data_IF_529464259394
#
_entry.id   IF_529464259394
#
_cell.length_a   1.000
_cell.length_b   1.000
_cell.length_c   1.000
_cell.angle_alpha   90.00
_cell.angle_beta   90.00
_cell.angle_gamma   90.00
#
_symmetry.space_group_name_H-M   'P 1'
#
loop_
_entity.id
_entity.type
_entity.pdbx_description
1 polymer ?
#
# COMPACT_ATOMS: atom_id res chain seq x y z
N UNK A 1 28.50 -4.70 22.98
CA UNK A 1 29.00 -3.13 22.70
C UNK A 1 27.88 -2.70 21.89
N UNK A 2 26.80 -1.81 22.00
CA UNK A 2 26.03 -1.33 21.10
C UNK A 2 26.65 -0.63 19.82
N UNK A 3 27.10 -1.04 18.77
CA UNK A 3 27.22 0.03 17.72
C UNK A 3 26.55 0.79 17.61
N UNK A 4 26.54 2.62 18.04
CA UNK A 4 26.31 3.80 18.13
C UNK A 4 26.43 3.93 16.59
N UNK A 5 25.57 3.93 15.44
CA UNK A 5 25.57 3.93 14.26
C UNK A 5 25.54 6.02 14.07
N UNK A 6 26.67 6.14 13.55
CA UNK A 6 26.45 7.83 13.01
C UNK A 6 25.34 8.23 12.42
N UNK A 7 25.19 7.50 11.91
CA UNK A 7 23.25 7.57 11.08
C UNK A 7 22.02 8.11 11.85
N UNK A 8 21.86 9.44 11.73
CA UNK A 8 20.45 10.30 13.00
C UNK A 8 19.43 8.64 12.34
N UNK A 9 18.82 8.64 11.36
CA UNK A 9 18.28 8.02 10.53
C UNK A 9 18.07 6.36 11.38
N UNK A 10 18.82 5.94 12.03
CA UNK A 10 18.90 4.35 12.84
C UNK A 10 18.64 4.67 13.85
N UNK A 11 17.61 3.97 14.09
CA UNK A 11 17.64 3.59 15.64
C UNK A 11 16.97 1.90 16.45
N UNK A 12 17.25 1.82 17.19
CA UNK A 12 17.20 0.24 17.72
C UNK A 12 16.79 0.62 19.13
N UNK A 13 15.62 -0.48 19.83
CA UNK A 13 15.46 -0.49 20.90
C UNK A 13 16.94 -0.70 22.09
N UNK A 14 16.90 -0.61 23.03
CA UNK A 14 17.98 -1.26 24.40
C UNK A 14 17.79 -2.40 24.63
N UNK A 15 16.94 -2.87 24.64
CA UNK A 15 16.59 -4.72 24.06
C UNK A 15 16.13 -5.10 22.94
N UNK A 16 16.57 -6.22 22.74
CA UNK A 16 16.28 -6.60 21.43
C UNK A 16 14.54 -7.41 21.12
N UNK A 17 13.61 -6.94 20.27
CA UNK A 17 11.87 -6.68 20.99
C UNK A 17 11.87 -8.15 20.86
N UNK A 18 11.73 -9.35 19.76
CA UNK A 18 12.11 -10.30 19.81
C UNK A 18 13.52 -10.84 19.14
N UNK A 19 13.78 -12.68 19.36
CA UNK A 19 14.66 -13.47 18.83
C UNK A 19 14.89 -12.78 17.63
N UNK A 20 15.84 -12.04 16.99
CA UNK A 20 16.26 -11.86 15.76
C UNK A 20 16.99 -12.96 15.53
N UNK A 21 16.81 -13.81 14.19
CA UNK A 21 17.45 -14.86 13.56
C UNK A 21 18.71 -14.64 12.95
N UNK A 22 18.75 -13.14 12.38
CA UNK A 22 20.14 -12.49 11.52
C UNK A 22 20.08 -11.08 11.26
N UNK A 23 21.24 -10.99 11.98
CA UNK A 23 21.58 -9.75 11.86
C UNK A 23 22.33 -9.14 10.77
N UNK A 24 21.41 -8.41 9.79
CA UNK A 24 22.22 -8.07 8.40
C UNK A 24 22.22 -6.53 9.18
N UNK A 25 23.45 -6.04 8.58
CA UNK A 25 23.95 -4.64 9.03
C UNK A 25 23.75 -3.66 7.28
N UNK A 26 22.97 -4.54 6.21
CA UNK A 26 23.00 -3.92 4.82
C UNK A 26 22.41 -2.46 5.06
N UNK A 27 21.40 -2.38 5.83
CA UNK A 27 20.12 -1.24 6.04
C UNK A 27 20.98 -0.54 6.91
N UNK A 28 21.61 -0.76 8.08
CA UNK A 28 22.42 0.17 9.00
C UNK A 28 23.86 0.72 8.00
N UNK A 29 24.22 -0.01 6.90
CA UNK A 29 25.39 0.88 5.61
C UNK A 29 24.66 1.79 5.10
N UNK A 30 23.08 1.26 4.41
CA UNK A 30 22.41 2.15 3.22
C UNK A 30 21.94 3.79 3.70
N UNK A 31 22.03 3.54 5.11
CA UNK A 31 21.67 4.84 6.07
C UNK A 31 22.53 5.76 6.60
N UNK A 32 23.84 5.32 6.84
CA UNK A 32 25.26 5.79 6.98
C UNK A 32 25.56 6.56 5.88
N UNK A 33 25.66 5.62 4.50
CA UNK A 33 25.93 6.19 3.36
C UNK A 33 25.41 7.56 3.02
N UNK A 34 23.95 6.56 3.11
CA UNK A 34 22.92 8.14 2.83
C UNK A 34 22.92 9.36 3.98
N UNK A 35 23.37 9.50 4.94
CA UNK A 35 23.77 10.19 5.83
C UNK A 35 24.38 11.21 5.47
N UNK A 36 26.11 10.50 5.06
CA UNK A 36 27.54 10.82 4.29
C UNK A 36 27.07 11.71 3.04
N UNK A 37 25.96 10.87 2.22
CA UNK A 37 25.78 11.76 0.97
C UNK A 37 24.91 13.11 1.11
N UNK A 38 24.27 13.46 2.26
CA UNK A 38 23.69 14.34 2.93
C UNK A 38 24.57 15.36 3.39
N UNK A 39 25.18 15.13 4.39
CA UNK A 39 26.39 15.89 4.34
C UNK A 39 27.36 16.56 3.76
N UNK A 40 27.79 15.73 2.73
CA UNK A 40 28.86 16.06 1.18
C UNK A 40 27.30 17.22 0.44
N UNK A 41 26.46 17.42 0.80
CA UNK A 41 25.17 17.89 -0.35
C UNK A 41 24.83 17.31 -1.38
N UNK A 42 25.07 16.00 -1.60
CA UNK A 42 24.92 15.07 -2.77
C UNK A 42 23.00 15.17 -3.00
N UNK A 43 22.42 15.06 -2.04
CA UNK A 43 21.21 14.84 -1.85
C UNK A 43 20.55 15.38 -0.62
N UNK A 44 19.57 15.78 -1.04
CA UNK A 44 18.13 15.78 -0.11
C UNK A 44 17.95 14.76 0.24
N UNK A 45 17.84 14.67 2.03
CA UNK A 45 17.06 13.49 2.89
C UNK A 45 15.63 14.22 2.73
N UNK A 46 14.51 13.98 2.53
CA UNK A 46 12.87 14.24 2.76
C UNK A 46 12.61 13.64 4.16
N UNK A 47 13.08 14.48 5.53
CA UNK A 47 12.56 14.29 6.82
C UNK A 47 11.46 13.63 7.34
N UNK A 48 11.55 12.90 7.86
CA UNK A 48 9.88 12.17 8.74
C UNK A 48 10.05 13.87 10.04
N UNK A 49 8.93 14.66 9.61
CA UNK A 49 9.01 15.39 10.89
C UNK A 49 8.33 15.28 12.11
N UNK A 50 8.11 16.33 13.01
CA UNK A 50 6.82 15.96 14.04
C UNK A 50 5.03 16.57 13.36
N UNK A 51 5.06 16.81 12.64
CA UNK A 51 3.95 17.37 11.81
C UNK A 51 3.31 16.26 10.89
N UNK A 52 4.25 15.28 10.39
CA UNK A 52 3.99 13.64 10.03
C UNK A 52 3.42 12.63 11.12
N UNK A 53 3.30 13.39 12.49
CA UNK A 53 3.08 12.17 13.86
C UNK A 53 3.92 10.90 13.31
N UNK A 54 5.04 10.66 13.48
CA UNK A 54 5.28 9.59 13.49
C UNK A 54 5.13 8.33 14.25
N UNK A 55 5.40 7.40 13.85
CA UNK A 55 4.47 6.11 14.54
C UNK A 55 6.13 5.30 14.40
N UNK A 56 6.43 4.45 15.44
CA UNK A 56 7.72 3.50 15.16
C UNK A 56 6.97 1.60 15.32
N UNK A 57 7.59 1.09 14.49
CA UNK A 57 7.42 -0.53 14.19
C UNK A 57 9.25 -0.93 14.16
N UNK A 58 9.31 -2.50 14.42
CA UNK A 58 10.17 -2.77 14.33
C UNK A 58 10.32 -3.68 12.94
N UNK A 59 11.59 -3.74 12.12
CA UNK A 59 12.10 -4.57 11.39
C UNK A 59 12.37 -6.10 12.03
N UNK A 60 12.22 -6.94 10.48
CA UNK A 60 12.98 -7.87 10.88
C UNK A 60 14.68 -7.87 12.03
N UNK A 61 15.69 -6.80 11.52
CA UNK A 61 16.57 -6.86 12.22
C UNK A 61 16.42 -6.21 13.72
N UNK A 62 15.20 -5.81 14.24
CA UNK A 62 15.19 -5.35 15.25
C UNK A 62 15.31 -4.00 15.15
N UNK A 63 15.71 -3.33 13.79
CA UNK A 63 15.51 -1.74 13.67
C UNK A 63 14.45 -1.12 13.74
N UNK A 64 14.27 0.10 14.55
CA UNK A 64 12.88 0.84 14.43
C UNK A 64 12.83 1.89 13.52
N UNK A 65 11.81 1.28 12.70
CA UNK A 65 11.32 1.81 11.51
C UNK A 65 10.37 3.27 11.69
N UNK A 66 11.03 4.26 11.16
CA UNK A 66 9.68 5.55 11.24
C UNK A 66 8.29 5.63 10.44
N UNK A 67 7.29 6.00 10.61
CA UNK A 67 5.88 5.39 9.75
C UNK A 67 5.04 7.18 10.30
N UNK A 68 5.20 7.40 8.83
CA UNK A 68 4.52 9.10 8.40
C UNK A 68 3.13 8.52 8.93
N UNK A 69 2.25 9.23 10.07
CA UNK A 69 1.14 8.75 9.68
C UNK A 69 -0.12 10.26 9.68
N UNK A 70 0.31 11.19 9.25
CA UNK A 70 -0.05 11.98 8.96
C UNK A 70 0.61 13.18 8.00
N UNK A 71 0.03 14.28 7.36
CA UNK A 71 0.41 14.97 6.13
C UNK A 71 0.84 14.12 5.04
N UNK A 72 0.34 13.37 4.52
CA UNK A 72 1.27 12.06 3.94
C UNK A 72 0.41 12.54 1.68
N UNK A 73 1.59 12.31 1.05
CA UNK A 73 1.13 12.37 -0.11
C UNK A 73 1.11 11.10 -1.02
N UNK A 74 -0.03 10.58 -1.43
CA UNK A 74 -0.75 9.53 -1.89
C UNK A 74 -0.03 9.10 -3.58
N UNK A 75 1.04 8.08 -3.11
CA UNK A 75 1.51 7.64 -4.18
C UNK A 75 0.70 6.31 -4.78
N UNK A 76 -0.46 6.81 -6.10
CA UNK A 76 -1.74 5.95 -6.15
C UNK A 76 -1.32 4.64 -7.41
N UNK A 77 -1.39 3.83 -7.12
CA UNK A 77 -0.74 2.81 -8.12
C UNK A 77 -1.90 2.54 -9.46
N UNK A 78 -1.22 2.91 -11.08
CA UNK A 78 -2.07 2.01 -11.77
C UNK A 78 -2.68 0.90 -11.77
N UNK A 79 -2.08 -0.12 -10.94
CA UNK A 79 -2.72 -1.41 -10.58
C UNK A 79 -3.61 -1.57 -10.00
N UNK A 80 -3.02 -1.63 -8.57
CA UNK A 80 -3.91 -1.66 -7.29
C UNK A 80 -4.89 -0.20 -7.38
N UNK A 81 -4.99 0.53 -7.76
CA UNK A 81 -5.99 1.93 -7.17
C UNK A 81 -7.10 1.53 -8.69
N UNK A 82 -6.32 1.09 -9.87
CA UNK A 82 -7.04 1.22 -11.16
C UNK A 82 -8.16 -0.10 -11.25
N UNK A 83 -7.91 -1.27 -10.14
CA UNK A 83 -8.25 -2.70 -10.77
C UNK A 83 -9.29 -2.70 -9.35
N UNK A 84 -8.78 -2.60 -7.83
CA UNK A 84 -9.45 -2.56 -6.56
C UNK A 84 -9.52 -1.45 -6.08
N UNK A 85 -10.65 -0.14 -6.93
CA UNK A 85 -10.66 0.81 -5.64
C UNK A 85 -10.80 1.03 -4.85
N UNK A 86 -11.45 0.09 -4.28
CA UNK A 86 -11.80 0.06 -2.66
C UNK A 86 -10.75 -0.57 -1.69
N UNK A 87 -9.49 -0.40 -2.38
CA UNK A 87 -8.08 -0.04 -1.60
C UNK A 87 -8.11 1.31 -1.35
N UNK A 88 -8.01 2.26 -1.92
CA UNK A 88 -7.45 3.73 -1.69
C UNK A 88 -8.56 4.24 -0.82
N UNK A 89 -9.96 3.58 -1.66
CA UNK A 89 -11.09 4.19 -0.64
C UNK A 89 -11.36 3.90 1.01
N UNK A 90 -10.80 2.71 1.04
CA UNK A 90 -10.75 2.34 2.80
C UNK A 90 -9.53 3.17 2.88
N UNK A 91 -8.70 3.47 2.95
CA UNK A 91 -7.54 3.93 3.26
C UNK A 91 -7.89 5.90 3.74
N UNK A 92 -8.57 6.15 2.17
CA UNK A 92 -8.98 7.38 3.01
C UNK A 92 -10.01 8.11 3.60
N UNK A 93 -10.61 6.47 3.45
CA UNK A 93 -12.13 6.81 4.92
C UNK A 93 -11.28 6.60 6.47
N UNK A 94 -10.40 5.57 6.47
CA UNK A 94 -9.49 5.54 7.68
C UNK A 94 -9.46 6.99 8.03
N UNK A 95 -8.49 7.73 6.81
CA UNK A 95 -7.49 9.03 7.48
C UNK A 95 -8.96 10.09 7.27
N UNK A 96 -9.91 9.88 7.04
CA UNK A 96 -11.18 10.80 7.23
C UNK A 96 -11.64 10.81 8.60
N UNK A 97 -11.69 9.31 8.72
CA UNK A 97 -12.13 9.31 10.10
C UNK A 97 -11.64 9.44 11.26
N UNK A 98 -10.19 9.16 10.99
CA UNK A 98 -9.32 10.05 11.85
C UNK A 98 -8.60 11.35 12.27
N UNK A 99 -9.29 12.16 11.18
CA UNK A 99 -8.78 13.86 11.10
C UNK A 99 -7.49 14.05 10.37
N UNK A 100 -6.96 12.75 9.59
CA UNK A 100 -5.72 12.91 9.43
C UNK A 100 -5.35 13.92 7.98
N UNK A 101 -4.44 14.46 7.66
CA UNK A 101 -4.31 15.36 6.53
C UNK A 101 -3.40 14.46 5.79
N UNK A 102 -4.14 14.55 4.50
CA UNK A 102 -3.33 13.98 3.49
C UNK A 102 -3.29 14.74 1.85
N UNK A 103 -2.38 14.55 0.60
CA UNK A 103 -2.63 14.70 -0.73
C UNK A 103 -3.23 13.95 -1.29
N UNK A 104 -4.31 13.92 -2.15
CA UNK A 104 -4.65 12.68 -3.01
C UNK A 104 -4.22 13.09 -4.26
N UNK A 105 -2.32 12.77 -4.59
CA UNK A 105 -2.02 13.80 -5.90
C UNK A 105 -2.02 13.31 -7.29
N UNK A 106 -2.92 14.69 -7.38
CA UNK A 106 -3.59 14.22 -9.61
C UNK A 106 -2.36 14.30 -10.29
N UNK A 107 -0.99 15.07 -9.99
CA UNK A 107 0.33 15.26 -10.86
C UNK A 107 1.44 13.88 -10.89
N UNK A 108 0.98 13.08 -10.08
CA UNK A 108 2.29 11.72 -9.84
C UNK A 108 2.39 11.07 -11.77
N UNK A 109 3.24 10.30 -11.47
CA UNK A 109 3.81 9.33 -12.63
C UNK A 109 3.20 7.57 -12.16
N UNK A 110 3.28 6.91 -13.06
CA UNK A 110 3.60 5.39 -13.16
C UNK A 110 5.07 5.29 -12.37
N UNK A 111 5.06 3.95 -11.59
CA UNK A 111 6.62 3.93 -11.00
C UNK A 111 7.18 3.24 -12.28
N UNK A 112 6.25 2.76 -13.35
CA UNK A 112 7.30 1.51 -14.20
C UNK A 112 7.76 0.56 -14.33
N UNK A 113 7.61 0.29 -12.67
CA UNK A 113 8.18 -1.06 -11.93
C UNK A 113 8.08 -2.70 -12.73
N UNK A 114 6.56 -2.74 -12.85
CA UNK A 114 5.75 -3.95 -13.36
C UNK A 114 6.56 -4.29 -14.53
N UNK A 115 7.26 -3.47 -16.01
CA UNK A 115 7.57 -3.59 -16.71
C UNK A 115 9.11 -4.02 -16.73
N UNK A 116 10.02 -3.03 -15.67
CA UNK A 116 11.02 -3.53 -15.14
C UNK A 116 11.29 -4.70 -14.20
N UNK A 117 10.33 -5.31 -13.96
CA UNK A 117 10.55 -6.60 -13.06
C UNK A 117 10.02 -8.16 -13.82
N UNK A 118 9.11 -6.91 -15.01
CA UNK A 118 8.64 -8.16 -16.05
C UNK A 118 9.56 -8.60 -17.18
N UNK A 119 10.99 -7.96 -17.27
CA UNK A 119 11.92 -7.63 -17.95
C UNK A 119 11.56 -7.21 -18.99
N UNK A 120 11.02 -6.23 -19.39
CA UNK A 120 10.57 -6.03 -20.10
C UNK A 120 11.39 -4.59 -21.06
N UNK A 121 11.74 -3.75 -19.65
CA UNK A 121 12.75 -2.75 -19.46
C UNK A 121 13.73 -2.70 -18.56
N UNK A 122 15.04 -3.30 -18.90
CA UNK A 122 16.03 -2.92 -18.11
C UNK A 122 16.78 -1.52 -18.01
N UNK A 123 16.71 -0.73 -17.57
CA UNK A 123 17.01 0.84 -17.57
C UNK A 123 16.66 1.85 -16.53
N UNK A 124 18.37 1.46 -15.56
CA UNK A 124 18.48 1.53 -14.04
C UNK A 124 17.94 3.38 -14.02
N UNK A 125 18.57 3.92 -15.18
CA UNK A 125 18.57 5.50 -15.08
C UNK A 125 16.94 6.14 -15.13
N UNK A 126 16.24 5.28 -16.20
CA UNK A 126 14.46 5.80 -16.67
C UNK A 126 13.93 5.26 -15.04
N UNK A 127 14.29 4.26 -14.27
CA UNK A 127 14.10 4.27 -13.22
C UNK A 127 13.62 4.91 -12.05
N UNK A 128 15.29 5.28 -11.81
CA UNK A 128 15.63 6.24 -10.94
C UNK A 128 15.04 7.57 -10.82
N UNK A 129 15.21 8.29 -12.61
CA UNK A 129 14.82 9.60 -12.97
C UNK A 129 13.18 9.51 -12.61
N UNK A 130 12.22 8.70 -13.08
CA UNK A 130 10.80 8.51 -12.74
C UNK A 130 10.93 8.16 -11.38
N UNK A 131 11.32 7.44 -10.43
CA UNK A 131 11.24 7.78 -9.09
C UNK A 131 11.56 9.20 -8.19
N UNK A 132 12.84 9.46 -8.92
CA UNK A 132 12.98 10.76 -8.14
C UNK A 132 12.15 11.90 -8.40
N UNK A 133 11.16 12.04 -9.61
CA UNK A 133 10.16 12.86 -10.44
C UNK A 133 9.02 13.02 -9.66
N UNK A 134 8.64 11.62 -8.85
CA UNK A 134 7.62 11.53 -7.82
C UNK A 134 8.03 11.96 -6.61
N UNK A 135 9.40 11.64 -6.20
CA UNK A 135 9.93 12.31 -5.11
C UNK A 135 9.82 13.83 -4.24
N UNK A 136 10.21 14.13 -5.70
CA UNK A 136 10.71 16.15 -5.57
C UNK A 136 9.06 16.32 -5.25
N UNK A 137 7.90 15.48 -6.46
CA UNK A 137 6.90 16.10 -6.43
C UNK A 137 6.03 16.21 -4.51
N UNK A 138 6.24 15.10 -4.30
CA UNK A 138 5.78 14.79 -2.97
C UNK A 138 6.87 16.04 -2.31
N UNK A 139 8.15 16.01 -2.23
CA UNK A 139 8.96 17.10 -1.29
C UNK A 139 8.02 18.32 -1.55
N UNK A 140 8.28 19.04 -2.69
CA UNK A 140 7.85 20.36 -3.00
C UNK A 140 6.14 20.88 -2.78
N UNK A 141 5.13 19.79 -2.52
CA UNK A 141 4.23 19.88 -2.10
C UNK A 141 4.08 19.91 -0.41
N UNK A 142 5.18 19.70 0.38
CA UNK A 142 5.35 19.51 1.95
C UNK A 142 4.00 18.17 2.40
N UNK A 143 4.15 17.32 1.67
CA UNK A 143 3.38 16.02 2.36
C UNK A 143 4.25 14.74 2.13
N UNK A 144 4.47 13.55 2.75
CA UNK A 144 5.64 12.90 2.63
C UNK A 144 4.67 11.47 1.78
N UNK A 145 5.39 10.81 1.02
CA UNK A 145 5.25 9.90 0.68
C UNK A 145 4.83 8.43 1.04
N UNK A 146 3.46 8.57 0.85
CA UNK A 146 2.79 7.11 1.03
C UNK A 146 2.67 6.12 -0.06
N UNK A 147 3.27 4.65 -0.25
CA UNK A 147 3.08 3.97 -1.26
C UNK A 147 1.81 3.11 -1.05
N UNK A 148 1.46 3.39 -2.59
CA UNK A 148 -0.14 1.63 -2.51
C UNK A 148 0.16 1.01 -2.42
N UNK A 149 1.07 0.73 -3.95
CA UNK A 149 1.41 -1.03 -4.47
C UNK A 149 2.66 -1.19 -4.12
N UNK A 150 2.81 -2.47 -3.77
CA UNK A 150 4.23 -3.39 -3.30
C UNK A 150 4.60 -3.64 -4.41
N UNK A 151 4.97 -3.65 -5.06
CA UNK A 151 5.51 -3.75 -6.62
C UNK A 151 6.11 -2.28 -6.54
N UNK A 152 6.05 -0.92 -6.38
CA UNK A 152 6.36 0.41 -6.15
C UNK A 152 6.71 0.62 -5.22
N UNK A 153 6.46 -0.33 -4.27
CA UNK A 153 7.74 0.02 -2.85
C UNK A 153 8.43 -0.86 -3.16
N UNK A 154 8.72 -1.87 -3.54
CA UNK A 154 9.71 -2.47 -3.75
C UNK A 154 10.92 -2.17 -4.78
N UNK A 155 10.55 -1.59 -5.56
CA UNK A 155 10.91 -1.04 -7.09
C UNK A 155 11.85 0.20 -6.69
N UNK A 156 11.11 0.84 -5.17
CA UNK A 156 11.53 2.29 -5.20
C UNK A 156 12.74 2.11 -4.02
N UNK A 157 12.68 1.16 -3.47
CA UNK A 157 13.47 0.47 -2.16
C UNK A 157 15.00 0.44 -2.94
N UNK A 158 15.00 -0.62 -4.22
CA UNK A 158 16.11 -1.25 -4.64
C UNK A 158 16.77 0.29 -5.06
N UNK A 159 15.58 1.16 -5.86
CA UNK A 159 16.49 2.31 -6.88
C UNK A 159 17.20 3.63 -5.87
N UNK A 160 16.40 3.40 -4.62
CA UNK A 160 16.88 4.12 -3.11
C UNK A 160 18.52 3.48 -3.23
N UNK A 161 19.04 2.49 -2.65
CA UNK A 161 19.89 1.43 -2.28
C UNK A 161 20.61 1.42 -3.61
N UNK A 162 20.45 1.46 -5.04
CA UNK A 162 21.33 2.20 -6.31
C UNK A 162 21.28 3.48 -6.24
N UNK A 163 20.49 4.23 -5.72
CA UNK A 163 21.14 6.13 -6.15
C UNK A 163 22.19 5.98 -4.69
N UNK A 164 21.93 5.48 -3.65
CA UNK A 164 23.03 5.71 -2.48
C UNK A 164 24.67 4.67 -3.07
N UNK A 165 24.51 3.83 -3.35
CA UNK A 165 26.13 3.14 -3.50
C UNK A 165 26.52 3.60 -4.95
N UNK A 166 26.18 4.12 -5.94
CA UNK A 166 26.33 4.34 -7.40
C UNK A 166 26.00 5.89 -7.83
N UNK A 167 27.57 6.47 -7.92
CA UNK A 167 27.42 7.83 -7.87
C UNK A 167 27.03 8.03 -9.61
N UNK A 168 28.20 7.06 -10.20
CA UNK A 168 27.27 7.28 -11.74
C UNK A 168 26.06 7.28 -12.43
N UNK A 169 25.16 6.64 -11.60
CA UNK A 169 23.72 6.46 -11.39
C UNK A 169 22.67 7.76 -11.05
N UNK A 170 23.72 8.52 -9.94
CA UNK A 170 23.09 9.73 -9.50
C UNK A 170 23.64 10.72 -10.54
N UNK A 171 25.07 10.92 -11.09
CA UNK A 171 25.09 11.58 -12.15
C UNK A 171 24.34 11.82 -13.50
N UNK A 172 24.30 10.16 -14.13
CA UNK A 172 22.94 9.92 -14.94
C UNK A 172 21.89 10.97 -14.98
N UNK A 173 21.39 10.79 -13.87
CA UNK A 173 20.07 10.80 -13.84
C UNK A 173 19.79 12.60 -13.83
N UNK A 174 20.95 13.20 -12.90
CA UNK A 174 20.88 14.62 -12.59
C UNK A 174 20.44 15.37 -14.26
N UNK A 175 20.96 15.18 -14.86
CA UNK A 175 20.63 16.26 -16.30
C UNK A 175 19.37 16.20 -16.67
N UNK A 176 18.53 14.88 -16.51
CA UNK A 176 17.04 14.98 -16.52
C UNK A 176 16.59 14.75 -16.08
N UNK A 177 16.83 15.37 -14.45
CA UNK A 177 15.87 16.12 -13.90
C UNK A 177 15.76 17.13 -13.60
N UNK A 178 17.27 18.04 -14.20
CA UNK A 178 17.49 19.17 -14.48
C UNK A 178 16.41 20.06 -15.28
N UNK A 179 16.46 18.75 -16.18
CA UNK A 179 15.38 19.05 -17.43
C UNK A 179 13.95 19.69 -17.55
N UNK A 180 13.57 18.70 -16.43
CA UNK A 180 12.12 18.70 -15.77
C UNK A 180 11.98 19.72 -14.81
N UNK A 181 12.73 20.36 -14.23
CA UNK A 181 12.87 21.45 -13.16
C UNK A 181 12.45 20.39 -11.99
N UNK A 182 13.12 19.12 -11.78
CA UNK A 182 12.85 18.32 -10.71
C UNK A 182 14.30 17.77 -9.75
N UNK A 183 14.96 18.97 -9.89
CA UNK A 183 16.06 19.35 -9.14
C UNK A 183 15.31 20.26 -7.60
N UNK A 184 16.15 20.28 -6.61
CA UNK A 184 16.31 21.19 -5.34
C UNK A 184 17.00 22.67 -6.04
N UNK A 185 16.56 23.75 -5.80
CA UNK A 185 17.16 24.89 -6.03
C UNK A 185 18.49 25.05 -6.29
N UNK A 186 18.95 24.09 -5.40
CA UNK A 186 20.80 24.35 -5.06
C UNK A 186 21.12 22.69 -6.35
N UNK A 187 20.27 22.29 -6.88
CA UNK A 187 20.64 21.32 -7.92
C UNK A 187 20.55 19.67 -7.15
N UNK A 188 20.35 19.53 -6.06
CA UNK A 188 19.95 18.30 -5.36
C UNK A 188 19.10 17.48 -5.44
N UNK A 189 19.09 16.04 -5.77
CA UNK A 189 18.56 15.32 -5.81
C UNK A 189 17.39 15.05 -4.15
N UNK A 190 16.14 14.17 -4.66
CA UNK A 190 15.29 14.25 -3.27
C UNK A 190 15.08 13.00 -3.09
N UNK A 191 15.41 12.62 -1.36
CA UNK A 191 15.13 10.77 -1.59
C UNK A 191 14.63 10.97 -0.16
N UNK A 192 13.60 10.42 0.40
CA UNK A 192 12.67 9.86 1.40
C UNK A 192 13.14 9.20 2.34
N UNK A 193 13.74 9.97 3.31
CA UNK A 193 13.96 9.17 4.59
C UNK A 193 13.82 7.77 4.65
N UNK A 194 12.49 7.28 4.68
CA UNK A 194 11.66 6.13 4.87
C UNK A 194 11.06 6.19 3.68
N UNK A 195 10.87 4.87 2.79
CA UNK A 195 10.02 4.60 1.72
C UNK A 195 9.23 3.80 2.51
N UNK A 196 7.77 4.11 2.60
CA UNK A 196 6.70 3.31 3.50
C UNK A 196 5.41 3.01 2.64
N UNK A 197 5.09 1.90 2.72
CA UNK A 197 4.02 1.24 2.28
C UNK A 197 2.61 1.49 2.69
N UNK A 198 1.48 2.01 2.19
CA UNK A 198 0.19 1.36 3.77
C UNK A 198 0.00 0.81 4.23
N UNK A 199 0.40 -0.41 4.18
CA UNK A 199 0.12 -1.43 4.75
C UNK A 199 1.15 -1.10 5.59
N UNK A 200 2.54 -0.50 6.07
CA UNK A 200 2.97 -0.09 7.29
C UNK A 200 2.56 0.42 8.01
N UNK A 201 1.73 1.57 7.59
CA UNK A 201 0.30 2.85 8.14
C UNK A 201 -0.61 2.47 8.65
N UNK A 202 -1.47 1.15 7.74
CA UNK A 202 -2.02 0.26 8.64
C UNK A 202 -1.78 -0.42 9.50
N UNK A 203 -0.53 -0.69 9.75
CA UNK A 203 -0.10 -1.56 10.43
C UNK A 203 0.20 -0.14 11.86
N UNK A 204 0.46 0.40 11.95
CA UNK A 204 1.14 1.69 12.77
C UNK A 204 -0.06 2.23 13.27
N UNK A 205 -1.34 2.22 12.16
CA UNK A 205 -2.65 2.53 12.77
C UNK A 205 -3.37 1.48 13.52
N UNK A 206 -2.55 0.58 13.41
CA UNK A 206 -3.91 -0.98 14.50
C UNK A 206 -4.16 -0.34 15.24
N UNK A 207 -3.87 0.24 16.23
CA UNK A 207 -4.57 0.42 17.67
C UNK A 207 -5.71 1.34 17.22
N UNK A 208 -6.03 2.71 16.62
CA UNK A 208 -6.93 3.44 16.43
C UNK A 208 -7.99 2.53 15.57
N UNK A 209 -7.65 1.98 14.63
CA UNK A 209 -8.23 0.88 13.95
C UNK A 209 -8.88 -0.12 14.91
N UNK A 210 -8.54 -0.38 15.74
CA UNK A 210 -9.03 -1.15 16.34
C UNK A 210 -10.13 -0.63 17.54
N UNK A 211 -9.62 0.42 17.92
CA UNK A 211 -10.59 1.82 18.91
C UNK A 211 -12.10 1.69 18.26
N UNK A 212 -11.12 2.32 16.75
CA UNK A 212 -12.67 2.47 16.10
C UNK A 212 -13.64 1.12 15.61
N UNK A 213 -13.39 -0.20 15.38
CA UNK A 213 -14.09 -1.44 15.60
C UNK A 213 -14.93 -1.24 16.54
N UNK A 214 -14.04 -1.39 17.69
CA UNK A 214 -15.12 -1.36 18.96
C UNK A 214 -16.01 -0.50 19.20
N UNK A 215 -15.81 0.65 19.05
CA UNK A 215 -16.39 1.83 19.10
C UNK A 215 -17.90 1.86 17.94
N UNK A 216 -17.66 2.01 16.48
CA UNK A 216 -18.46 1.72 15.52
C UNK A 216 -19.16 -0.01 14.98
N UNK A 217 -18.05 -0.60 14.59
CA UNK A 217 -18.28 -1.65 13.61
C UNK A 217 -19.05 -2.62 15.32
N UNK A 218 -18.70 -3.29 16.20
CA UNK A 218 -19.41 -3.68 17.56
C UNK A 218 -20.88 -3.07 17.58
N UNK A 219 -21.05 -1.69 17.73
CA UNK A 219 -22.08 -0.95 18.08
C UNK A 219 -23.11 -1.59 16.53
N UNK A 220 -22.40 -1.85 15.38
CA UNK A 220 -23.65 -2.22 14.37
C UNK A 220 -23.70 -3.94 14.25
N UNK A 221 -23.27 -4.62 15.43
CA UNK A 221 -23.57 -5.84 14.60
C UNK A 221 -22.59 -6.82 14.30
N UNK A 222 -21.31 -5.51 13.90
CA UNK A 222 -20.00 -6.71 13.32
C UNK A 222 -19.32 -7.22 13.83
N UNK A 223 -18.79 -8.74 13.93
CA UNK A 223 -18.32 -9.43 14.70
C UNK A 223 -17.43 -10.20 13.39
N UNK A 224 -15.88 -10.09 13.59
CA UNK A 224 -14.71 -10.75 12.85
C UNK A 224 -14.18 -12.03 14.02
N UNK A 225 -14.83 -12.41 15.26
CA UNK A 225 -13.71 -13.06 16.13
C UNK A 225 -14.14 -14.87 15.47
N UNK A 226 -15.12 -14.76 14.70
CA UNK A 226 -14.92 -16.11 13.93
C UNK A 226 -14.66 -15.91 12.54
N UNK A 227 -14.17 -15.41 12.17
CA UNK A 227 -13.44 -15.58 10.83
C UNK A 227 -12.06 -15.92 10.35
N UNK A 228 -11.99 -16.65 10.00
CA UNK A 228 -10.38 -17.34 9.14
C UNK A 228 -10.03 -16.59 8.44
N UNK A 229 -8.25 -16.19 8.65
CA UNK A 229 -7.94 -15.10 7.76
C UNK A 229 -6.52 -16.12 7.28
N UNK A 230 -6.53 -16.08 5.77
CA UNK A 230 -5.11 -16.85 5.45
C UNK A 230 -4.43 -15.13 4.68
N UNK A 231 -3.13 -15.20 5.29
CA UNK A 231 -2.66 -14.10 5.14
C UNK A 231 -1.80 -14.20 3.83
N UNK A 232 -1.74 -13.45 2.64
CA UNK A 232 -0.60 -14.01 1.76
C UNK A 232 0.06 -12.30 1.58
N UNK A 233 1.16 -12.72 2.29
CA UNK A 233 2.33 -11.28 2.05
C UNK A 233 3.04 -10.81 0.28
N UNK A 234 2.82 -10.36 0.24
CA UNK A 234 3.43 -10.02 -0.87
C UNK A 234 5.02 -9.99 -1.70
N UNK A 235 5.57 -11.10 -2.08
CA UNK A 235 6.88 -11.33 -2.75
C UNK A 235 7.99 -9.69 -2.19
N UNK A 236 7.35 -8.89 -3.27
CA UNK A 236 8.57 -7.87 -3.43
C UNK A 236 7.89 -6.73 -1.97
N UNK A 237 7.18 -7.14 -1.25
CA UNK A 237 7.28 -6.01 -0.07
C UNK A 237 8.30 -6.22 0.78
N UNK A 238 8.19 -8.22 1.67
CA UNK A 238 8.94 -8.32 2.36
C UNK A 238 10.03 -9.32 1.95
N UNK A 239 10.16 -10.14 0.44
CA UNK A 239 11.35 -11.15 1.00
C UNK A 239 12.53 -10.68 0.08
N UNK A 240 12.13 -9.56 -0.91
CA UNK A 240 13.19 -8.67 -1.27
C UNK A 240 13.74 -7.48 -0.76
N UNK A 241 12.72 -7.36 -0.06
CA UNK A 241 13.69 -6.16 1.06
C UNK A 241 13.36 -6.28 2.49
N UNK A 242 13.46 -7.66 2.96
CA UNK A 242 13.19 -8.11 4.20
C UNK A 242 13.89 -7.86 5.57
N UNK A 243 14.82 -7.00 5.71
CA UNK A 243 15.34 -6.02 6.36
C UNK A 243 14.85 -4.53 7.01
N UNK A 244 14.12 -4.66 5.85
CA UNK A 244 13.43 -3.46 6.22
C UNK A 244 11.46 -3.57 5.90
N UNK A 245 11.33 -4.21 6.41
CA UNK A 245 9.65 -4.67 6.50
C UNK A 245 9.50 -4.75 8.22
N UNK A 246 7.53 -4.78 8.02
CA UNK A 246 7.70 -4.70 9.61
C UNK A 246 7.29 -5.95 9.93
N UNK A 247 8.13 -5.89 11.43
CA UNK A 247 8.06 -7.87 12.13
C UNK A 247 7.37 -7.21 13.48
N UNK A 248 6.61 -7.88 14.75
CA UNK A 248 6.13 -7.70 15.53
C UNK A 248 6.18 -8.89 16.57
N UNK A 249 6.25 -8.45 17.83
CA UNK A 249 6.26 -10.00 18.61
C UNK A 249 5.32 -10.39 18.70
N UNK A 250 4.44 -9.93 18.88
CA UNK A 250 3.09 -10.31 19.09
C UNK A 250 2.67 -11.45 17.46
N UNK A 251 3.62 -11.37 16.56
CA UNK A 251 2.86 -11.92 14.82
C UNK A 251 4.13 -13.07 15.02
N UNK A 252 4.03 -14.26 15.87
CA UNK A 252 4.72 -15.29 15.58
C UNK A 252 5.97 -15.34 16.14
N UNK A 253 5.64 -14.29 17.42
CA UNK A 253 7.42 -14.12 18.05
C UNK A 253 8.36 -13.15 16.97
N UNK A 254 7.82 -12.48 16.58
CA UNK A 254 8.94 -11.84 15.62
C UNK A 254 9.18 -12.64 14.04
N UNK A 255 8.66 -13.65 14.11
CA UNK A 255 9.20 -14.90 12.61
C UNK A 255 8.37 -14.54 11.40
N UNK A 256 7.22 -13.31 11.60
CA UNK A 256 6.56 -13.31 10.42
C UNK A 256 6.39 -12.05 10.09
N UNK A 257 6.45 -11.56 8.98
CA UNK A 257 6.12 -10.30 8.62
C UNK A 257 4.95 -9.39 9.10
N UNK A 258 4.45 -8.42 9.83
CA UNK A 258 2.98 -8.25 10.82
C UNK A 258 2.30 -7.02 9.87
N UNK A 259 2.76 -6.39 8.98
CA UNK A 259 1.94 -5.12 8.74
C UNK A 259 0.47 -5.51 8.58
N UNK A 260 -0.02 -6.73 7.88
CA UNK A 260 -1.43 -6.89 7.44
C UNK A 260 -1.64 -7.75 8.84
N UNK A 261 -0.95 -8.90 9.33
CA UNK A 261 -1.27 -9.91 10.54
C UNK A 261 -1.40 -9.38 11.42
N UNK A 262 -0.70 -8.41 12.22
CA UNK A 262 -0.94 -7.49 13.41
C UNK A 262 -2.14 -6.83 13.39
N UNK A 263 -2.25 -6.00 12.12
CA UNK A 263 -4.28 -5.74 11.93
C UNK A 263 -4.93 -6.58 12.14
N UNK A 264 -5.05 -7.61 11.31
CA UNK A 264 -6.02 -8.81 11.57
C UNK A 264 -6.02 -9.16 12.77
N UNK A 265 -5.49 -9.55 13.73
CA UNK A 265 -5.32 -9.97 14.75
C UNK A 265 -5.44 -9.06 15.93
N UNK A 266 -5.19 -8.17 15.66
CA UNK A 266 -5.77 -6.75 16.59
C UNK A 266 -7.54 -6.80 16.65
N UNK A 267 -7.94 -6.51 15.20
CA UNK A 267 -9.27 -6.77 15.20
C UNK A 267 -10.24 -7.85 15.87
N UNK A 268 -9.39 -8.72 16.16
CA UNK A 268 -9.82 -10.46 16.77
C UNK A 268 -9.99 -11.40 15.92
N UNK A 269 -9.71 -11.34 14.26
CA UNK A 269 -10.13 -12.12 13.44
C UNK A 269 -8.69 -13.25 13.76
N UNK A 270 -9.32 -14.67 13.10
CA UNK A 270 -8.71 -15.76 13.66
C UNK A 270 -7.38 -16.08 12.23
N UNK A 271 -6.34 -15.52 12.49
CA UNK A 271 -4.97 -15.99 11.38
C UNK A 271 -5.05 -16.83 11.47
N UNK A 272 -5.11 -18.31 10.69
CA UNK A 272 -4.49 -19.12 10.74
C UNK A 272 -3.44 -19.81 9.39
N UNK A 273 -1.99 -20.40 9.89
CA UNK A 273 -1.52 -20.82 9.19
C UNK A 273 -1.49 -21.97 8.20
N UNK A 274 -0.98 -22.28 6.96
CA UNK A 274 -1.13 -22.83 5.41
C UNK A 274 -0.05 -23.43 5.38
N UNK A 275 0.26 -24.26 4.72
CA UNK A 275 2.11 -24.84 4.27
C UNK A 275 2.51 -24.29 3.56
N UNK A 276 1.85 -23.46 2.45
CA UNK A 276 1.89 -22.67 1.56
C UNK A 276 2.20 -21.17 1.72
N UNK A 277 2.27 -21.00 2.81
CA UNK A 277 2.28 -19.85 3.18
C UNK A 277 3.48 -19.00 2.63
N UNK A 278 4.35 -19.10 2.55
CA UNK A 278 5.70 -19.14 2.07
C UNK A 278 5.58 -18.71 0.23
N UNK A 279 4.77 -19.48 -0.24
CA UNK A 279 5.23 -19.01 -1.63
C UNK A 279 4.12 -18.06 -2.23
N UNK A 280 4.67 -17.51 -3.78
CA UNK A 280 4.53 -16.78 -4.35
C UNK A 280 3.17 -17.15 -4.70
N UNK A 281 1.86 -16.04 -4.82
CA UNK A 281 0.75 -16.21 -5.29
C UNK A 281 0.36 -16.99 -6.28
N UNK A 282 1.47 -16.70 -7.61
CA UNK A 282 2.05 -17.19 -8.67
C UNK A 282 2.06 -16.08 -10.19
N UNK A 283 1.24 -14.95 -9.67
CA UNK A 283 1.51 -13.62 -10.33
C UNK A 283 2.68 -13.28 -11.56
N UNK A 284 3.97 -13.91 -10.37
CA UNK A 284 5.19 -13.82 -11.68
C UNK A 284 5.62 -12.92 -12.91
N UNK A 285 6.20 -11.90 -12.72
CA UNK A 285 5.72 -10.33 -13.08
C UNK A 285 6.04 -10.83 -14.62
N UNK A 286 6.84 -11.71 -15.02
CA UNK A 286 7.63 -12.27 -16.48
C UNK A 286 6.43 -13.13 -16.47
N UNK A 287 6.47 -14.11 -15.90
CA UNK A 287 5.19 -15.65 -15.78
C UNK A 287 3.65 -14.66 -16.37
N UNK A 288 3.08 -13.65 -15.57
CA UNK A 288 1.67 -13.37 -16.27
C UNK A 288 2.19 -12.85 -17.62
N UNK A 289 3.33 -12.43 -17.89
CA UNK A 289 2.96 -11.81 -19.28
C UNK A 289 3.39 -13.14 -20.45
N UNK A 290 3.86 -13.87 -20.46
CA UNK A 290 4.85 -14.92 -21.05
C UNK A 290 4.67 -16.20 -20.98
N UNK A 291 3.94 -16.77 -19.48
CA UNK A 291 3.48 -18.16 -18.89
C UNK A 291 1.94 -17.79 -18.33
N UNK A 292 1.13 -17.47 -18.81
CA UNK A 292 0.00 -17.19 -18.43
C UNK A 292 -0.94 -18.63 -17.54
N UNK A 293 -0.77 -20.22 -18.54
CA UNK A 293 -0.99 -20.77 -17.48
C UNK A 293 -0.41 -21.71 -16.67
N UNK A 294 0.91 -21.07 -16.56
CA UNK A 294 1.81 -21.32 -14.96
C UNK A 294 1.27 -20.87 -13.70
N UNK A 295 0.86 -19.67 -14.44
CA UNK A 295 0.22 -18.19 -13.64
C UNK A 295 -1.04 -18.89 -12.59
N UNK A 296 -1.96 -19.31 -13.49
CA UNK A 296 -3.36 -19.91 -13.55
C UNK A 296 -3.16 -20.93 -12.28
N UNK A 297 -2.15 -22.26 -13.14
CA UNK A 297 -2.60 -23.29 -12.28
C UNK A 297 -1.56 -23.28 -10.70
N UNK A 298 -0.58 -22.36 -10.63
CA UNK A 298 -0.34 -22.26 -9.15
C UNK A 298 -0.85 -21.42 -8.30
N UNK A 299 -1.63 -20.28 -9.06
CA UNK A 299 -2.71 -19.87 -8.05
C UNK A 299 -3.62 -21.09 -7.72
N UNK A 300 -4.43 -21.34 -8.42
CA UNK A 300 -5.03 -22.54 -8.33
C UNK A 300 -4.59 -23.66 -7.10
N UNK A 301 -3.91 -24.47 -7.76
CA UNK A 301 -3.04 -25.90 -7.22
C UNK A 301 -2.71 -25.43 -6.10
N UNK A 302 -1.67 -24.51 -5.71
CA UNK A 302 -0.57 -24.49 -4.83
C UNK A 302 -0.84 -22.89 -4.12
N UNK A 303 -2.11 -22.72 -4.07
CA UNK A 303 -2.54 -21.53 -3.09
C UNK A 303 -4.29 -21.87 -2.87
N UNK A 304 -4.74 -21.72 -3.51
CA UNK A 304 -6.60 -21.84 -3.17
C UNK A 304 -6.79 -23.12 -2.94
N UNK A 305 -6.46 -24.05 -3.55
CA UNK A 305 -6.79 -25.36 -2.85
C UNK A 305 -6.47 -25.33 -1.74
N UNK A 306 -4.84 -25.29 -1.48
CA UNK A 306 -4.27 -25.47 0.01
C UNK A 306 -4.92 -24.74 1.03
N UNK A 307 -5.23 -23.40 0.39
CA UNK A 307 -6.37 -22.58 1.70
C UNK A 307 -7.45 -23.01 1.91
N UNK A 308 -8.40 -23.43 1.13
CA UNK A 308 -9.84 -24.02 1.19
C UNK A 308 -9.66 -25.28 1.73
N UNK A 309 -8.30 -26.00 1.21
CA UNK A 309 -8.94 -27.61 1.99
C UNK A 309 -8.16 -27.77 3.35
N UNK A 310 -7.05 -27.04 3.75
CA UNK A 310 -5.75 -26.97 5.11
C UNK A 310 -6.91 -26.50 6.26
N UNK A 311 -7.06 -24.80 5.92
CA UNK A 311 -7.85 -24.31 6.70
C UNK A 311 -9.07 -23.37 6.40
N UNK A 312 -9.77 -23.93 5.32
CA UNK A 312 -11.17 -23.85 5.06
C UNK A 312 -11.38 -21.92 5.67
N UNK A 313 -10.04 -20.94 4.81
CA UNK A 313 -10.38 -19.62 5.11
C UNK A 313 -11.73 -18.66 4.37
N UNK A 314 -12.31 -17.68 5.68
CA UNK A 314 -13.53 -17.12 4.80
C UNK A 314 -13.04 -16.14 4.30
N UNK A 315 -11.74 -15.77 4.06
CA UNK A 315 -11.26 -14.86 3.53
C UNK A 315 -9.36 -14.56 3.21
N UNK A 316 -9.07 -14.43 2.25
CA UNK A 316 -7.25 -14.40 1.99
C UNK A 316 -7.59 -12.81 1.86
N UNK A 317 -6.12 -12.46 2.85
CA UNK A 317 -5.98 -11.51 3.30
C UNK A 317 -4.90 -11.12 2.33
N UNK A 318 -4.56 -9.84 1.66
CA UNK A 318 -3.58 -9.40 0.53
C UNK A 318 -3.20 -7.65 1.15
N UNK A 319 -2.28 -7.67 0.31
CA UNK A 319 -2.15 -6.14 0.37
C UNK A 319 -1.26 -5.63 -1.11
N UNK A 320 -1.52 -5.98 -2.00
CA UNK A 320 -0.32 -6.22 -3.41
C UNK A 320 -1.39 -6.18 -4.34
N UNK A 321 -2.14 -5.61 -5.36
CA UNK A 321 -3.30 -5.86 -6.35
C UNK A 321 -2.69 -6.83 -7.73
N UNK A 322 -1.76 -7.34 -7.44
CA UNK A 322 -1.07 -8.55 -8.28
C UNK A 322 -1.24 -9.96 -7.24
N UNK A 323 -1.53 -9.76 -6.55
CA UNK A 323 -1.85 -10.98 -5.20
C UNK A 323 -3.20 -11.10 -5.11
N UNK A 324 -4.38 -9.66 -4.83
CA UNK A 324 -5.26 -9.69 -4.67
C UNK A 324 -6.15 -10.79 -6.40
N UNK A 325 -5.55 -9.40 -7.56
CA UNK A 325 -5.90 -9.38 -8.83
C UNK A 325 -6.13 -11.29 -9.53
N UNK A 326 -4.95 -12.00 -9.15
CA UNK A 326 -4.20 -13.64 -8.79
C UNK A 326 -5.41 -14.33 -8.17
N UNK A 327 -5.77 -14.29 -6.88
CA UNK A 327 -6.64 -14.99 -6.32
C UNK A 327 -7.88 -15.14 -6.65
N UNK A 328 -8.61 -13.58 -7.40
CA UNK A 328 -9.56 -13.37 -7.59
C UNK A 328 -10.03 -13.74 -8.99
N UNK A 329 -9.34 -13.42 -9.94
CA UNK A 329 -9.70 -13.93 -11.36
C UNK A 329 -8.89 -15.24 -11.65
N UNK A 330 -8.79 -15.89 -10.95
CA UNK A 330 -8.04 -17.46 -11.29
C UNK A 330 -8.88 -18.24 -10.67
N UNK A 331 -9.72 -17.67 -9.73
CA UNK A 331 -11.26 -18.85 -9.27
C UNK A 331 -12.16 -19.05 -10.16
N UNK A 332 -12.08 -17.88 -10.94
CA UNK A 332 -13.46 -17.76 -11.88
C UNK A 332 -12.71 -18.64 -13.22
N UNK A 333 -11.60 -18.79 -13.63
CA UNK A 333 -11.26 -19.47 -14.55
C UNK A 333 -11.17 -20.90 -14.07
N UNK A 334 -10.49 -21.48 -12.62
CA UNK A 334 -10.37 -22.42 -12.15
C UNK A 334 -11.98 -23.15 -12.05
N UNK A 335 -12.80 -22.43 -12.24
CA UNK A 335 -14.20 -22.70 -12.50
C UNK A 335 -14.60 -23.31 -13.12
N UNK A 336 -14.19 -22.73 -14.66
CA UNK A 336 -14.47 -23.35 -16.16
C UNK A 336 -13.66 -24.69 -16.07
N UNK A 337 -12.56 -24.97 -15.23
CA UNK A 337 -12.41 -26.40 -15.53
C UNK A 337 -12.47 -27.41 -14.18
N UNK A 338 -13.24 -27.14 -13.44
CA UNK A 338 -14.08 -27.85 -12.46
C UNK A 338 -13.12 -27.57 -11.06
N UNK A 339 -12.29 -26.66 -11.16
CA UNK A 339 -11.07 -26.60 -10.45
C UNK A 339 -11.82 -25.38 -9.10
N UNK A 340 -12.78 -25.56 -8.37
CA UNK A 340 -13.71 -24.03 -7.58
C UNK A 340 -13.09 -24.36 -6.53
N UNK A 341 -12.26 -23.05 -6.13
CA UNK A 341 -12.41 -23.12 -4.32
C UNK A 341 -12.24 -21.62 -3.89
N UNK A 342 -13.82 -21.51 -3.69
CA UNK A 342 -14.26 -20.38 -3.41
C UNK A 342 -13.83 -19.57 -1.85
N UNK A 343 -12.76 -18.50 -2.00
CA UNK A 343 -12.71 -17.71 -1.07
C UNK A 343 -12.59 -16.57 -1.26
N UNK A 344 -13.08 -15.47 -0.07
CA UNK A 344 -13.09 -14.21 -0.39
C UNK A 344 -11.80 -13.71 -0.38
N UNK A 345 -11.39 -12.92 -1.43
CA UNK A 345 -10.12 -11.85 -0.96
C UNK A 345 -10.39 -10.45 -1.31
N UNK A 346 -9.14 -10.06 -0.33
CA UNK A 346 -9.43 -8.27 0.18
C UNK A 346 -7.94 -7.68 0.16
N UNK A 347 -8.23 -6.88 0.15
CA UNK A 347 -6.98 -6.21 1.35
C UNK A 347 -7.14 -6.00 2.22
N UNK A 348 -6.39 -5.97 3.43
CA UNK A 348 -6.24 -5.91 4.99
C UNK A 348 -6.96 -4.67 5.35
N UNK A 349 -6.31 -3.52 4.27
CA UNK A 349 -7.00 -2.06 4.59
C UNK A 349 -8.98 -2.21 4.55
N UNK A 350 -9.26 -3.21 3.44
CA UNK A 350 -10.64 -3.16 2.54
C UNK A 350 -11.24 -3.78 3.93
N UNK A 351 -11.11 -4.81 4.71
CA UNK A 351 -11.28 -5.54 5.65
C UNK A 351 -11.05 -5.25 6.85
N UNK A 352 -10.28 -4.16 7.48
CA UNK A 352 -10.36 -3.73 8.45
C UNK A 352 -11.73 -2.45 8.22
N UNK A 353 -11.54 -1.61 6.81
CA UNK A 353 -12.60 -0.81 6.77
C UNK A 353 -13.96 -1.33 7.12
N UNK A 354 -14.38 -2.62 6.74
CA UNK A 354 -15.38 -3.18 6.79
C UNK A 354 -15.98 -3.61 8.28
N UNK A 355 -15.23 -4.44 8.94
CA UNK A 355 -14.83 -4.45 10.31
C UNK A 355 -14.83 -3.04 11.16
N UNK A 356 -14.64 -2.29 10.96
CA UNK A 356 -15.34 -0.74 11.72
C UNK A 356 -16.71 -0.47 11.10
N UNK A 357 -17.27 -1.18 10.15
CA UNK A 357 -18.41 -0.77 9.56
C UNK A 357 -18.34 0.47 8.68
N UNK A 358 -17.20 0.29 7.58
CA UNK A 358 -17.29 0.57 6.47
C UNK A 358 -18.51 0.52 5.60
N UNK A 359 -19.18 1.14 4.62
CA UNK A 359 -20.55 0.68 3.92
C UNK A 359 -19.74 -0.33 2.47
N UNK A 360 -19.96 -1.39 2.59
CA UNK A 360 -19.40 -2.34 1.46
C UNK A 360 -19.29 -2.27 0.26
N UNK A 361 -20.30 -1.19 0.06
CA UNK A 361 -20.51 -0.94 -1.72
C UNK A 361 -19.75 0.54 -1.97
N UNK A 362 -20.29 1.39 -0.79
CA UNK A 362 -19.97 2.63 -1.14
C UNK A 362 -18.32 2.58 -1.18
N UNK A 363 -17.59 2.40 0.18
CA UNK A 363 -16.57 2.61 0.53
C UNK A 363 -15.58 1.67 0.16
N UNK A 364 -16.13 0.35 0.14
CA UNK A 364 -15.31 -0.72 0.20
C UNK A 364 -15.20 -1.35 -1.17
N UNK A 365 -16.12 -1.15 -1.73
CA UNK A 365 -16.11 -1.30 -3.74
C UNK A 365 -16.31 -2.77 -3.42
N UNK A 366 -16.69 -3.50 -3.10
CA UNK A 366 -16.97 -5.08 -3.17
C UNK A 366 -17.44 -5.54 -4.88
N UNK A 367 -18.35 -4.42 -5.15
CA UNK A 367 -18.29 -4.95 -6.71
C UNK A 367 -17.84 -4.84 -7.49
N UNK A 368 -16.09 -4.53 -7.06
CA UNK A 368 -14.89 -4.64 -8.17
C UNK A 368 -14.38 -5.65 -7.73
N UNK A 369 -14.47 -6.84 -6.80
CA UNK A 369 -14.26 -8.34 -6.57
C UNK A 369 -14.73 -8.82 -7.56
N UNK A 370 -14.14 -9.91 -7.29
CA UNK A 370 -14.61 -11.45 -8.38
C UNK A 370 -15.24 -12.52 -7.46
N UNK A 371 -14.43 -12.23 -6.65
CA UNK A 371 -14.27 -13.73 -5.44
C UNK A 371 -15.71 -13.51 -4.54
N UNK A 372 -16.33 -14.82 -4.34
CA UNK A 372 -17.27 -15.34 -3.23
C UNK A 372 -17.25 -14.37 -2.07
N UNK A 373 -17.86 -13.21 -1.93
CA UNK A 373 -17.61 -12.14 -0.49
C UNK A 373 -18.58 -12.16 0.35
N UNK A 374 -19.84 -12.99 -0.28
CA UNK A 374 -21.03 -12.99 0.64
C UNK A 374 -21.07 -13.63 1.62
N UNK A 375 -20.58 -14.89 1.49
CA UNK A 375 -20.74 -16.07 2.54
C UNK A 375 -19.75 -15.14 3.70
N UNK A 376 -18.78 -14.21 3.58
CA UNK A 376 -17.85 -13.34 4.17
C UNK A 376 -18.79 -12.39 5.15
N UNK A 377 -19.77 -12.01 4.29
CA UNK A 377 -20.47 -10.53 4.85
C UNK A 377 -21.41 -11.27 5.85
N UNK A 378 -21.96 -12.14 5.40
CA UNK A 378 -22.73 -12.92 6.79
C UNK A 378 -22.41 -13.45 7.95
N UNK A 379 -20.95 -13.91 7.66
CA UNK A 379 -20.44 -14.71 8.81
C UNK A 379 -19.98 -13.27 9.97
N UNK A 380 -19.47 -12.05 9.10
CA UNK A 380 -19.35 -10.73 9.86
C UNK A 380 -20.37 -10.03 10.65
N UNK A 381 -21.61 -10.66 10.46
CA UNK A 381 -23.09 -10.11 10.87
C UNK A 381 -23.67 -9.15 10.25
N UNK A 382 -22.94 -8.76 8.56
CA UNK A 382 -23.57 -7.35 8.13
C UNK A 382 -24.55 -8.43 6.91
N UNK A 383 -25.66 -8.74 7.62
CA UNK A 383 -26.74 -9.88 6.89
C UNK A 383 -28.10 -9.09 5.76
N UNK A 384 -27.75 -7.37 6.13
CA UNK A 384 -28.42 -6.64 5.48
C UNK A 384 -27.78 -6.29 4.05
N UNK A 385 -26.41 -7.15 3.54
CA UNK A 385 -26.02 -6.64 2.40
C UNK A 385 -26.61 -6.28 1.27
N UNK A 386 -27.57 -7.04 1.20
CA UNK A 386 -28.66 -7.07 -0.04
C UNK A 386 -29.09 -5.69 -0.68
N UNK A 387 -29.37 -5.26 0.76
CA UNK A 387 -30.56 -3.84 0.98
C UNK A 387 -29.37 -2.68 0.74
N UNK A 388 -27.90 -2.99 1.22
CA UNK A 388 -26.81 -1.77 1.14
C UNK A 388 -26.40 -1.88 -0.29
N UNK A 389 -26.75 -3.43 -1.01
CA UNK A 389 -26.16 -3.31 -2.38
C UNK A 389 -27.45 -2.51 -3.22
N UNK A 390 -28.73 -2.60 -3.07
CA UNK A 390 -29.56 -1.97 -3.44
C UNK A 390 -29.27 -0.56 -3.39
N UNK A 391 -29.21 0.23 -2.13
CA UNK A 391 -29.25 1.18 -2.19
C UNK A 391 -27.60 2.14 -2.74
N UNK A 392 -26.71 1.65 -3.27
CA UNK A 392 -25.72 1.70 -3.84
C UNK A 392 -25.80 1.31 -5.61
N UNK A 393 -27.05 1.13 -5.95
CA UNK A 393 -27.17 0.69 -7.27
C UNK A 393 -28.75 1.75 -7.28
N UNK A 394 -28.27 2.09 -6.40
CA UNK A 394 -30.20 3.22 -6.51
C UNK A 394 -29.22 4.58 -6.56
N UNK A 395 -28.05 4.69 -5.63
CA UNK A 395 -27.26 5.75 -5.59
C UNK A 395 -26.52 6.14 -6.88
N UNK A 396 -25.94 4.64 -7.63
CA UNK A 396 -25.15 4.99 -9.05
C UNK A 396 -26.52 5.79 -9.97
N UNK A 397 -27.52 5.07 -10.19
CA UNK A 397 -28.69 5.87 -10.93
C UNK A 397 -28.91 7.26 -10.52
N UNK A 398 -28.78 7.87 -9.28
CA UNK A 398 -28.93 9.49 -8.84
C UNK A 398 -27.66 10.27 -9.55
N UNK A 399 -26.39 9.57 -9.57
CA UNK A 399 -26.16 10.13 -9.67
C UNK A 399 -25.42 10.27 -11.75
N UNK A 400 -25.71 9.20 -12.18
CA UNK A 400 -25.82 9.09 -13.59
C UNK A 400 -26.94 10.27 -14.21
N UNK A 401 -28.08 10.24 -13.12
CA UNK A 401 -28.95 11.31 -13.49
C UNK A 401 -28.78 13.04 -13.58
N UNK A 402 -27.66 12.82 -12.43
CA UNK A 402 -27.05 14.67 -12.42
C UNK A 402 -26.27 14.72 -13.10
N UNK A 403 -25.29 13.76 -13.79
CA UNK A 403 -24.26 14.04 -14.63
C UNK A 403 -25.28 14.23 -16.11
N UNK A 404 -26.13 13.55 -16.28
CA UNK A 404 -26.77 13.75 -17.60
C UNK A 404 -27.79 14.95 -17.36
N UNK A 405 -27.63 15.88 -16.43
CA UNK A 405 -28.46 17.15 -16.13
C UNK A 405 -27.55 18.10 -16.00
N UNK A 406 -26.10 18.08 -16.10
CA UNK A 406 -25.09 18.50 -15.52
C UNK A 406 -25.43 19.40 -14.89
N UNK A 407 -25.72 19.07 -13.70
CA UNK A 407 -25.68 19.47 -11.67
C UNK A 407 -24.06 18.90 -11.31
N UNK A 408 -23.34 19.73 -11.75
CA UNK A 408 -22.07 19.17 -11.19
C UNK A 408 -22.00 20.11 -9.37
N UNK A 409 -22.09 20.92 -8.90
CA UNK A 409 -22.68 21.33 -7.75
C UNK A 409 -23.06 20.30 -6.88
N UNK A 410 -23.85 20.18 -7.47
CA UNK A 410 -24.97 18.81 -6.49
C UNK A 410 -24.61 17.69 -6.39
N UNK A 411 -23.73 16.53 -7.39
CA UNK A 411 -22.64 16.37 -7.50
C UNK A 411 -21.95 15.78 -6.73
N UNK A 412 -21.03 17.16 -6.49
CA UNK A 412 -19.85 17.43 -5.83
C UNK A 412 -19.72 17.69 -4.26
N UNK A 413 -21.73 17.85 -3.62
CA UNK A 413 -21.90 17.85 -2.05
C UNK A 413 -22.30 16.63 -2.23
N UNK A 414 -23.12 15.99 -3.14
CA UNK A 414 -23.12 14.36 -2.39
C UNK A 414 -22.39 13.43 -2.08
N UNK A 415 -20.89 14.18 -2.83
CA UNK A 415 -19.78 13.20 -2.55
C UNK A 415 -18.97 13.45 -1.46
N UNK A 416 -19.11 15.00 -0.75
CA UNK A 416 -18.93 15.12 0.16
C UNK A 416 -19.72 14.53 1.12
N UNK A 417 -20.81 14.33 1.12
CA UNK A 417 -21.71 13.36 2.48
C UNK A 417 -21.47 12.15 2.96
N UNK A 418 -21.54 11.67 1.36
CA UNK A 418 -21.07 10.11 2.15
C UNK A 418 -19.39 9.22 2.19
N UNK A 419 -18.61 10.86 2.04
CA UNK A 419 -16.89 10.56 2.78
C UNK A 419 -16.85 9.80 1.52
N UNK A 420 -17.42 9.43 0.01
CA UNK A 420 -17.17 8.48 -0.85
C UNK A 420 -15.66 9.10 -1.98
N UNK A 421 -15.99 10.45 -1.68
CA UNK A 421 -15.10 10.69 -2.91
C UNK A 421 -14.84 12.48 -2.79
N UNK A 422 -14.49 13.49 -2.01
CA UNK A 422 -13.68 14.61 -1.76
C UNK A 422 -13.01 14.44 -3.08
N UNK A 423 -13.01 14.61 -4.45
CA UNK A 423 -12.31 14.48 -5.25
C UNK A 423 -10.68 15.29 -4.71
N UNK A 424 -10.32 15.97 -4.05
CA UNK A 424 -9.19 16.54 -3.27
C UNK A 424 -8.33 17.10 -2.08
N UNK A 425 -7.88 16.04 -1.75
CA UNK A 425 -7.27 15.92 -0.45
C UNK A 425 -7.20 16.63 0.81
N UNK A 426 -7.78 16.26 1.82
CA UNK A 426 -8.10 17.09 3.10
C UNK A 426 -6.75 17.67 3.71
N UNK A 427 -6.31 18.75 2.93
CA UNK A 427 -5.12 19.89 3.27
C UNK A 427 -5.20 20.65 4.76
N UNK A 428 -4.70 20.49 5.26
CA UNK A 428 -4.59 21.57 6.18
C UNK A 428 -4.17 23.09 6.29
N UNK A 429 -3.89 23.21 4.94
CA UNK A 429 -3.30 24.44 4.49
C UNK A 429 -4.04 25.32 3.92
N UNK A 430 -5.36 24.33 3.04
CA UNK A 430 -5.98 24.60 1.98
C UNK A 430 -5.35 24.98 0.76
N UNK A 431 -4.52 23.68 0.67
CA UNK A 431 -3.83 23.45 -1.02
C UNK A 431 -4.65 23.49 -2.03
N UNK A 432 -3.97 24.82 -2.62
CA UNK A 432 -4.59 25.23 -3.82
C UNK A 432 -3.78 24.75 -4.59
N UNK A 433 -4.32 23.77 -5.71
CA UNK A 433 -3.52 23.02 -6.88
C UNK A 433 -2.39 24.29 -7.39
N UNK A 434 -1.00 24.00 -7.06
CA UNK A 434 -0.22 24.50 -7.53
C UNK A 434 -0.02 24.16 -9.14
N UNK A 435 0.06 24.80 -10.08
CA UNK A 435 -0.33 24.38 -11.56
C UNK A 435 1.03 23.31 -11.32
N UNK A 436 1.22 22.31 -12.24
CA UNK A 436 2.45 21.46 -11.89
C UNK A 436 3.80 22.22 -12.56
N UNK A 437 5.14 22.25 -12.02
CA UNK A 437 6.04 23.05 -12.74
C UNK A 437 6.20 23.14 -14.18
N UNK A 438 5.51 21.85 -14.69
CA UNK A 438 5.65 21.24 -16.43
C UNK A 438 4.00 21.67 -16.83
N UNK A 439 3.41 22.41 -16.28
CA UNK A 439 1.84 22.84 -16.80
C UNK A 439 1.91 23.65 -18.22
N UNK A 440 3.03 24.68 -17.53
CA UNK A 440 2.81 26.05 -18.78
C UNK A 440 4.43 25.68 -19.64
N UNK A 441 4.94 24.38 -19.57
CA UNK A 441 5.93 24.00 -20.65
C UNK A 441 5.60 23.44 -21.74
N UNK A 442 5.34 23.57 -22.56
CA UNK A 442 5.24 23.14 -24.03
C UNK A 442 5.72 21.48 -24.34
N UNK A 443 4.91 20.71 -23.78
CA UNK A 443 5.04 19.09 -23.26
C UNK A 443 4.47 18.94 -24.95
N UNK A 444 5.53 18.86 -25.99
CA UNK A 444 5.83 18.36 -27.64
C UNK A 444 4.71 19.35 -28.30
N UNK A 445 5.49 20.45 -29.13
CA UNK A 445 5.17 20.44 -30.57
C UNK A 445 5.16 19.31 -31.11
N UNK A 446 3.55 18.81 -31.20
CA UNK A 446 3.15 18.29 -31.79
C UNK A 446 4.20 17.90 -33.04
#
# INVERSE_FOLDING_TARGET
>A
MAHKSKSPYLMYPEKEPFPILNKHSHYDHLFEEMYELEEKGEILVYRITEENKPKYVYTRTGRIKVIPTNKLWHHKSCGQCGNIPGYPASVFWFMNKFGLDYLNEPHQTSCTAWNYHGSGTSNPVALAAVWLRNMHQAWKTGYYPLIHCGTSFGSYKETREQLIFNKELREAVKPILKKLGRLTEDGRIVIPQEIVHYSEWVHAMRDEIAQLYEKEGKAKGIDVSNVRVAIHNACHTWKMMADDYPYDPEVFNGQRPAASTAVIKKLGAQVVDYSTWYDCCGFGFRHILTEREFTRSFAIQRKLKVIAEEIKADVIITHDTGCTTTFEKNQWIGKAHGMYYPVAVMSDVMFSALACGAHPFKVVQLYWNCSNYEPLLEKMGITNWRELKKEWEDTVKYIAELEKQGKYDELLEFFKEYDLYEPYSKTSDGFKYRRSATADMPLFKS
#
